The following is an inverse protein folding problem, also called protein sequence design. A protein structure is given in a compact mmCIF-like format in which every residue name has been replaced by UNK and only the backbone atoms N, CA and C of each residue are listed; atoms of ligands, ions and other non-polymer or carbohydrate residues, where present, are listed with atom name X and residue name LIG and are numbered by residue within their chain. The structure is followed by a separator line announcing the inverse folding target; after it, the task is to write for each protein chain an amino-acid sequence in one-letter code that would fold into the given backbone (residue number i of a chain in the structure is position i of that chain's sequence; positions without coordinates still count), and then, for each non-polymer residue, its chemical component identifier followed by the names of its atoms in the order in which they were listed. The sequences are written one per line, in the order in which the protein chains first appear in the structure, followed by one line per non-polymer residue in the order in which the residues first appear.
data_IF_132699348674
#
_entry.id   IF_132699348674
#
_cell.length_a   1.000
_cell.length_b   1.000
_cell.length_c   1.000
_cell.angle_alpha   90.00
_cell.angle_beta   90.00
_cell.angle_gamma   90.00
#
_symmetry.space_group_name_H-M   'P 1'
#
loop_
_entity.id
_entity.type
_entity.pdbx_description
1 polymer ?
#
# COMPACT_ATOMS: atom_id res chain seq x y z
N UNK A 1 3.12 1.44 13.02
CA UNK A 1 3.12 2.69 13.02
C UNK A 1 2.88 3.55 11.46
N UNK A 2 2.38 4.31 11.15
CA UNK A 2 0.89 4.04 10.14
C UNK A 2 1.78 5.30 9.15
N UNK A 3 1.23 5.25 8.36
CA UNK A 3 1.80 6.66 7.17
C UNK A 3 1.30 7.71 7.60
N UNK A 4 3.08 8.20 7.66
CA UNK A 4 2.94 9.74 8.13
C UNK A 4 3.42 10.62 7.02
N UNK A 5 2.62 11.33 6.31
CA UNK A 5 3.09 12.07 5.48
C UNK A 5 2.89 13.49 5.94
N UNK A 6 4.86 14.22 5.82
CA UNK A 6 4.60 15.58 6.39
C UNK A 6 3.68 17.07 5.77
N UNK A 7 3.74 16.49 4.79
CA UNK A 7 2.68 17.81 4.10
C UNK A 7 1.65 17.49 3.22
N UNK A 8 0.77 16.32 4.23
CA UNK A 8 -0.62 15.88 3.90
C UNK A 8 -0.63 14.52 3.09
N UNK A 9 -1.92 14.10 2.95
CA UNK A 9 -1.77 13.40 1.33
C UNK A 9 -2.60 13.74 0.67
N UNK A 10 -1.77 13.48 -0.42
CA UNK A 10 -2.24 13.70 -2.52
C UNK A 10 -3.22 13.16 -2.56
N UNK A 11 -2.85 11.91 -2.50
CA UNK A 11 -3.26 10.97 -2.89
C UNK A 11 -2.72 9.24 -2.59
N UNK A 12 -3.22 8.41 -3.16
CA UNK A 12 -3.27 6.86 -2.68
C UNK A 12 -3.17 5.62 -4.12
N UNK A 13 -1.60 5.57 -3.99
CA UNK A 13 -1.20 4.56 -5.25
C UNK A 13 -1.25 2.84 -4.38
N UNK A 14 -1.19 1.72 -5.61
CA UNK A 14 -1.18 0.39 -4.75
C UNK A 14 -0.01 -0.02 -6.04
N UNK A 15 0.69 -0.98 -5.25
CA UNK A 15 1.43 -2.20 -5.95
C UNK A 15 1.25 -3.49 -5.65
N UNK A 16 2.28 -4.02 -6.00
CA UNK A 16 2.74 -6.00 -5.46
C UNK A 16 1.19 -6.43 -5.76
N UNK A 17 0.22 -6.33 -6.79
CA UNK A 17 -0.66 -7.19 -6.76
C UNK A 17 -0.55 -8.89 -7.54
N UNK A 18 -0.15 -9.80 -6.55
CA UNK A 18 0.27 -10.68 -6.93
C UNK A 18 -0.25 -11.71 -5.58
N UNK A 19 -0.21 -13.40 -5.80
CA UNK A 19 -0.70 -14.23 -4.85
C UNK A 19 0.63 -14.66 -4.00
N UNK A 20 0.45 -14.12 -2.26
CA UNK A 20 1.45 -14.34 -1.40
C UNK A 20 1.16 -16.00 -1.34
N UNK A 21 2.45 -16.48 -1.64
CA UNK A 21 2.47 -18.11 -1.99
C UNK A 21 2.27 -18.93 -0.59
N UNK A 22 2.31 -18.27 0.78
CA UNK A 22 2.05 -18.74 2.05
C UNK A 22 0.66 -18.61 2.40
N UNK A 23 0.35 -17.47 2.84
CA UNK A 23 -1.17 -17.13 3.12
C UNK A 23 -2.04 -17.30 1.74
N UNK A 24 -1.46 -17.97 0.83
CA UNK A 24 -3.09 -18.09 -0.89
C UNK A 24 -3.75 -17.17 -1.02
N UNK A 25 -3.44 -16.27 -1.02
CA UNK A 25 -4.15 -14.47 -0.90
C UNK A 25 -3.53 -13.77 -1.55
N UNK A 26 -3.98 -13.12 -2.69
CA UNK A 26 -3.79 -12.05 -3.31
C UNK A 26 -3.62 -10.66 -2.44
N UNK A 27 -2.65 -10.32 -2.55
CA UNK A 27 -2.03 -9.20 -1.64
C UNK A 27 -1.82 -7.93 -2.81
N UNK A 28 -1.69 -6.73 -2.16
CA UNK A 28 -1.47 -5.62 -2.91
C UNK A 28 -0.54 -4.87 -2.00
N UNK A 29 0.09 -3.75 -2.19
CA UNK A 29 0.99 -2.90 -0.93
C UNK A 29 0.01 -1.40 -0.93
N UNK A 30 -0.19 -0.94 -0.33
CA UNK A 30 -1.08 0.66 -0.23
C UNK A 30 0.09 1.70 0.32
N UNK A 31 0.25 2.55 -0.69
CA UNK A 31 0.87 3.95 -0.45
C UNK A 31 0.04 4.97 -0.25
N UNK A 32 0.69 5.80 0.52
CA UNK A 32 0.65 7.40 0.30
C UNK A 32 1.15 8.09 -0.44
N UNK A 33 0.36 9.27 -1.56
CA UNK A 33 1.67 10.33 -2.10
C UNK A 33 1.20 11.14 -1.49
N UNK A 34 2.50 11.42 -1.00
CA UNK A 34 2.28 12.96 0.36
C UNK A 34 2.24 14.01 -0.70
N UNK A 35 1.92 15.53 -0.27
CA UNK A 35 1.72 16.59 -1.61
C UNK A 35 2.82 17.09 -2.05
N UNK A 36 4.17 16.47 -1.00
CA UNK A 36 5.64 17.08 -1.45
C UNK A 36 6.22 15.87 -2.69
N UNK A 37 5.11 15.17 -3.43
CA UNK A 37 5.64 14.09 -4.22
C UNK A 37 6.13 13.05 -3.56
N UNK A 38 6.49 12.50 -2.31
CA UNK A 38 6.96 11.54 -1.57
C UNK A 38 5.93 10.27 -1.13
N UNK A 39 6.64 8.97 -2.02
CA UNK A 39 6.15 7.76 -1.58
C UNK A 39 5.73 6.87 -0.36
N UNK A 40 4.97 7.08 0.52
CA UNK A 40 5.12 6.40 1.89
C UNK A 40 4.25 5.40 2.37
N UNK A 41 4.64 3.95 2.16
CA UNK A 41 4.07 2.49 3.07
C UNK A 41 3.27 3.10 3.74
N UNK A 42 1.59 2.25 4.06
CA UNK A 42 1.39 2.72 4.49
C UNK A 42 0.64 1.21 5.10
N UNK A 43 -0.15 0.10 4.11
CA UNK A 43 -0.17 -1.30 4.63
C UNK A 43 -0.40 -1.86 3.55
N UNK A 44 -0.55 -3.09 4.05
CA UNK A 44 -0.49 -4.73 3.04
C UNK A 44 -2.36 -4.81 3.01
N UNK A 45 -3.32 -5.21 1.95
CA UNK A 45 -4.72 -4.85 1.66
C UNK A 45 -4.74 -6.59 0.89
N UNK A 46 -5.23 -7.41 2.14
CA UNK A 46 -5.12 -9.16 1.39
C UNK A 46 -6.89 -9.13 0.84
N UNK A 47 -6.80 -9.88 -0.06
CA UNK A 47 -7.67 -10.29 -1.21
C UNK A 47 -8.17 -11.58 -1.02
N UNK A 48 -9.32 -11.87 -1.61
CA UNK A 48 -9.53 -13.47 -1.81
C UNK A 48 -8.29 -14.72 -2.31
N UNK A 49 -8.81 -15.60 -2.32
CA UNK A 49 -7.59 -16.53 -2.56
C UNK A 49 -7.41 -16.64 -3.67
N UNK A 50 -5.78 -16.59 -3.97
CA UNK A 50 -5.10 -17.33 -5.28
C UNK A 50 -5.23 -18.68 -5.30
#
# INVERSE_FOLDING_TARGET
MACQCPDAISGWTHTDYQCHGLENKMYRHVYAICMNGTQVYCRTEWGSSC
#
